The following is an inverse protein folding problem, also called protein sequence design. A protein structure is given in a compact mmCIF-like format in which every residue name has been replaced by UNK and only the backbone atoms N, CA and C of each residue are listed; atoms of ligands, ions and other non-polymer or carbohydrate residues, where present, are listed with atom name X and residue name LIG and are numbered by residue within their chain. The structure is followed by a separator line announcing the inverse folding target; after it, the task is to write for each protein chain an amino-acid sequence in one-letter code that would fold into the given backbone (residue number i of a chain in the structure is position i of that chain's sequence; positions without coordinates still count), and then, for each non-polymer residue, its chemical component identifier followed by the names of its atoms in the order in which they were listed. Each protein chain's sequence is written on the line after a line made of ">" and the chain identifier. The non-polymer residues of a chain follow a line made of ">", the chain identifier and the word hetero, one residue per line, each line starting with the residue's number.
data_IF_781414649300
#
_entry.id   IF_781414649300
#
_cell.length_a   1.000
_cell.length_b   1.000
_cell.length_c   1.000
_cell.angle_alpha   90.00
_cell.angle_beta   90.00
_cell.angle_gamma   90.00
#
_symmetry.space_group_name_H-M   'P 1'
#
loop_
_entity.id
_entity.type
_entity.pdbx_description
1 polymer ?
#
# COMPACT_ATOMS: atom_id res chain seq x y z
N UNK A 1 -3.79 18.43 -22.28
CA UNK A 1 -2.59 18.64 -21.25
C UNK A 1 -2.99 17.81 -19.97
N UNK A 2 -2.76 16.23 -19.86
CA UNK A 2 -3.26 15.50 -19.04
C UNK A 2 -3.10 16.27 -17.50
N UNK A 3 -3.90 16.19 -16.57
CA UNK A 3 -3.67 16.67 -15.02
C UNK A 3 -2.38 15.81 -14.69
N UNK A 4 -1.78 15.92 -13.51
CA UNK A 4 -0.74 15.41 -12.88
C UNK A 4 -1.68 14.41 -12.21
N UNK A 5 -2.18 13.24 -12.57
CA UNK A 5 -2.70 12.09 -11.48
C UNK A 5 -1.51 11.50 -10.67
N UNK A 6 -1.71 11.51 -9.42
CA UNK A 6 -1.47 10.15 -8.60
C UNK A 6 -1.20 9.17 -9.70
N UNK A 7 0.29 8.21 -9.13
CA UNK A 7 0.23 6.92 -9.48
C UNK A 7 -1.31 6.07 -9.44
N UNK A 8 -1.48 5.01 -10.16
CA UNK A 8 -2.73 4.76 -9.40
C UNK A 8 -2.23 3.09 -8.57
N UNK A 9 -2.74 2.66 -7.58
CA UNK A 9 -2.51 2.03 -6.84
C UNK A 9 -3.56 0.74 -6.74
N UNK A 10 -3.34 -0.52 -7.40
CA UNK A 10 -3.78 -1.57 -7.24
C UNK A 10 -3.37 -2.53 -6.09
N UNK A 11 -4.10 -2.95 -4.88
CA UNK A 11 -3.29 -4.15 -4.39
C UNK A 11 -4.15 -5.33 -4.39
N UNK A 12 -3.53 -6.34 -4.17
CA UNK A 12 -3.88 -7.36 -4.07
C UNK A 12 -4.55 -8.39 -2.59
N UNK A 13 -4.77 -8.63 -2.06
CA UNK A 13 -5.22 -9.02 -0.53
C UNK A 13 -5.55 -10.33 -0.29
N UNK A 14 -5.39 -11.26 0.35
CA UNK A 14 -5.48 -12.66 0.81
C UNK A 14 -5.70 -12.88 2.23
N UNK A 15 -6.80 -13.07 2.87
CA UNK A 15 -7.36 -13.03 4.22
C UNK A 15 -7.22 -11.45 4.58
N UNK A 16 -7.38 -10.86 3.81
CA UNK A 16 -7.47 -9.09 3.99
C UNK A 16 -6.04 -8.61 4.61
N UNK A 17 -4.59 -9.27 4.01
CA UNK A 17 -3.35 -8.69 4.11
C UNK A 17 -2.72 -8.95 2.76
N UNK A 18 -2.01 -7.49 2.71
CA UNK A 18 -1.91 -7.09 1.04
C UNK A 18 -0.95 -8.67 0.62
N UNK A 19 -0.44 -8.70 -0.33
CA UNK A 19 0.05 -9.96 -0.90
C UNK A 19 0.90 -9.01 -2.18
N UNK A 20 0.15 -8.27 -2.82
CA UNK A 20 0.98 -7.73 -4.07
C UNK A 20 0.39 -6.24 -4.38
N UNK A 21 0.92 -5.80 -5.16
CA UNK A 21 0.31 -4.33 -5.81
C UNK A 21 1.37 -4.18 -6.95
N UNK A 22 0.07 -3.02 -7.69
CA UNK A 22 1.01 -3.11 -8.84
C UNK A 22 0.76 -1.19 -8.75
N UNK A 23 1.98 -0.57 -8.50
CA UNK A 23 1.99 0.94 -8.46
C UNK A 23 3.24 2.03 -9.58
N UNK A 24 2.18 2.57 -10.24
CA UNK A 24 3.82 2.99 -10.53
C UNK A 24 4.22 2.21 -12.05
N UNK A 25 2.66 1.92 -12.84
CA UNK A 25 3.22 0.83 -13.51
C UNK A 25 4.12 -0.06 -13.29
N UNK A 26 4.47 -0.47 -11.81
CA UNK A 26 5.57 -1.52 -11.48
C UNK A 26 4.63 -2.84 -10.79
N UNK A 27 4.95 -4.26 -10.84
CA UNK A 27 4.55 -4.82 -9.89
C UNK A 27 5.10 -5.32 -9.08
N UNK A 28 4.61 -5.02 -7.68
CA UNK A 28 5.63 -5.52 -6.42
C UNK A 28 4.70 -6.58 -5.72
N UNK A 29 5.77 -7.27 -5.39
CA UNK A 29 5.27 -8.44 -4.07
C UNK A 29 6.36 -7.93 -2.96
N UNK A 30 4.90 -8.39 -1.61
CA UNK A 30 5.55 -8.33 -0.28
C UNK A 30 6.00 -8.94 0.07
N UNK A 31 7.25 -8.42 0.51
CA UNK A 31 8.26 -9.34 0.77
C UNK A 31 8.68 -9.16 2.24
N UNK A 32 7.86 -8.76 3.17
CA UNK A 32 7.86 -8.91 4.45
C UNK A 32 6.42 -9.08 5.07
N UNK A 33 6.37 -9.40 6.52
CA UNK A 33 5.02 -9.51 7.22
C UNK A 33 4.03 -8.33 7.40
N UNK A 34 3.50 -7.99 6.15
CA UNK A 34 2.74 -6.12 6.64
C UNK A 34 2.28 -5.78 8.11
N UNK A 35 2.42 -5.18 8.77
CA UNK A 35 2.05 -4.24 10.14
C UNK A 35 0.97 -3.42 9.61
N UNK A 36 -0.35 -3.79 10.20
CA UNK A 36 -1.71 -2.63 10.33
C UNK A 36 -0.93 -1.40 10.41
N UNK A 37 -1.78 -0.03 10.22
CA UNK A 37 -1.47 0.96 10.83
C UNK A 37 -2.99 1.45 10.91
N UNK A 38 -3.02 2.50 12.04
CA UNK A 38 -4.66 2.94 13.04
C UNK A 38 -4.33 4.10 12.17
N UNK A 39 -5.36 4.66 12.18
CA UNK A 39 -5.88 5.95 11.80
C UNK A 39 -5.59 6.90 12.47
N UNK A 40 -5.19 8.13 12.08
CA UNK A 40 -5.03 8.84 13.51
C UNK A 40 -6.12 9.46 14.49
N UNK A 41 -7.43 9.50 13.90
CA UNK A 41 -8.72 9.62 14.89
C UNK A 41 -8.68 8.85 16.17
N UNK A 42 -8.37 7.97 16.08
CA UNK A 42 -8.48 7.35 17.57
C UNK A 42 -9.92 6.60 17.25
N UNK A 43 -10.27 6.68 15.99
CA UNK A 43 -11.93 5.46 15.47
C UNK A 43 -11.34 3.81 15.73
N UNK A 44 -12.40 3.58 16.71
CA UNK A 44 -12.18 2.13 17.27
C UNK A 44 -12.57 1.17 15.30
N UNK A 45 -11.95 1.03 14.59
CA UNK A 45 -12.37 0.38 13.70
C UNK A 45 -11.93 -1.23 13.84
N UNK A 46 -13.00 -1.54 13.57
CA UNK A 46 -12.05 -3.16 13.57
C UNK A 46 -11.39 -4.02 12.44
N UNK A 47 -11.12 -2.76 11.46
CA UNK A 47 -10.45 -3.14 10.65
C UNK A 47 -9.07 -2.12 10.24
N UNK A 48 -7.74 -2.24 10.27
CA UNK A 48 -7.09 -1.46 9.73
C UNK A 48 -7.44 -0.64 8.18
N UNK A 49 -6.79 0.65 8.54
CA UNK A 49 -7.48 1.37 7.38
C UNK A 49 -6.23 1.09 6.28
N UNK A 50 -4.74 0.86 6.62
CA UNK A 50 -3.44 1.47 6.37
C UNK A 50 -2.78 -0.07 6.36
N UNK A 51 -1.74 -0.36 5.95
CA UNK A 51 -0.44 -1.20 6.41
C UNK A 51 0.54 -0.54 6.01
N UNK A 52 1.85 -0.74 6.64
CA UNK A 52 3.42 -0.73 5.91
C UNK A 52 3.54 -2.38 5.84
N UNK A 53 4.27 -2.17 4.72
CA UNK A 53 5.24 -3.17 4.04
C UNK A 53 6.23 -3.24 3.22
N UNK A 54 7.30 -4.05 3.33
CA UNK A 54 8.10 -4.11 2.78
C UNK A 54 8.02 -4.78 1.28
N UNK A 55 7.81 -3.91 0.36
CA UNK A 55 7.89 -4.75 -1.30
C UNK A 55 8.82 -4.95 -2.17
N UNK A 56 8.94 -5.46 -3.40
CA UNK A 56 10.09 -6.06 -3.92
C UNK A 56 9.60 -5.95 -5.26
N UNK A 57 10.72 -5.30 -6.08
CA UNK A 57 9.70 -4.93 -7.63
C UNK A 57 10.20 -6.40 -8.56
N UNK A 58 10.12 -6.19 -10.20
CA UNK A 58 10.26 -7.87 -10.80
C UNK A 58 11.75 -7.54 -10.82
N UNK A 59 12.44 -6.53 -10.82
CA UNK A 59 13.53 -6.06 -10.74
C UNK A 59 14.83 -6.03 -9.27
N UNK A 60 13.86 -6.36 -8.52
CA UNK A 60 14.59 -6.77 -7.00
C UNK A 60 14.73 -5.30 -6.17
N UNK A 61 14.47 -4.66 -6.90
CA UNK A 61 14.16 -3.24 -5.84
C UNK A 61 13.25 -3.26 -4.87
N UNK A 62 13.69 -2.89 -3.86
CA UNK A 62 12.71 -2.98 -2.57
C UNK A 62 12.70 -1.59 -1.67
N UNK A 63 11.50 -1.56 -1.48
CA UNK A 63 10.80 -0.21 -1.07
C UNK A 63 10.16 -1.11 0.46
N UNK A 64 9.85 -0.05 0.91
CA UNK A 64 8.58 0.18 2.68
C UNK A 64 7.43 1.13 2.06
N UNK A 65 6.38 0.63 2.38
CA UNK A 65 5.67 1.73 1.64
C UNK A 65 4.43 1.53 3.02
N UNK A 66 4.04 2.76 3.08
CA UNK A 66 2.69 3.17 4.20
C UNK A 66 1.52 3.37 2.88
N UNK A 67 0.74 2.01 2.97
CA UNK A 67 -0.21 2.24 2.19
C UNK A 67 -1.85 2.43 3.32
N UNK A 68 -2.79 3.28 3.07
CA UNK A 68 -4.30 3.89 3.17
C UNK A 68 -5.03 3.49 1.97
N UNK A 69 -6.04 3.39 2.85
CA UNK A 69 -7.62 3.44 2.27
C UNK A 69 -8.59 4.10 2.69
N UNK A 70 -8.88 4.95 1.73
CA UNK A 70 -9.51 6.19 1.98
C UNK A 70 -10.53 5.95 0.79
N UNK A 71 -12.43 5.84 1.44
CA UNK A 71 -13.16 5.82 0.60
C UNK A 71 -13.31 4.56 -0.63
N UNK A 72 -12.77 3.60 -0.55
CA UNK A 72 -12.89 3.16 -1.02
C UNK A 72 -11.39 3.12 -2.24
N UNK A 73 -10.65 3.48 -2.29
CA UNK A 73 -9.64 4.12 -2.58
C UNK A 73 -8.32 3.82 -2.06
N UNK A 74 -7.01 3.05 -2.78
CA UNK A 74 -6.14 2.59 -1.79
C UNK A 74 -5.18 3.71 -2.42
N UNK A 75 -4.04 4.39 -1.30
CA UNK A 75 -3.05 4.81 -2.04
C UNK A 75 -1.67 5.20 -1.31
N UNK A 76 -0.25 5.42 -1.83
CA UNK A 76 0.75 5.58 -0.99
C UNK A 76 1.06 6.53 -0.14
N UNK A 77 0.71 6.08 0.81
CA UNK A 77 1.05 7.39 1.79
C UNK A 77 2.69 8.04 2.00
N UNK A 78 3.58 7.01 2.10
CA UNK A 78 5.08 7.41 2.29
C UNK A 78 5.85 5.81 1.40
N UNK A 79 6.45 6.10 1.05
CA UNK A 79 7.78 5.20 0.92
C UNK A 79 9.33 5.54 1.99
N UNK A 80 9.85 4.28 2.19
CA UNK A 80 10.79 4.72 2.76
C UNK A 80 12.04 4.18 1.90
N UNK A 81 12.86 3.99 1.83
CA UNK A 81 14.43 3.36 1.02
C UNK A 81 15.19 3.18 2.15
#
# INVERSE_FOLDING_TARGET
>A
MPATTAPTLTIWMTDDIPVRMIYGQRRWRVSDTPTPLETRDGCVSSEPRGWRFQATDEEGFSLVFDVFNERDHWHVHRTYS
#
